data_IF_647353038962
#
_entry.id   IF_647353038962
#
_cell.length_a   1.000
_cell.length_b   1.000
_cell.length_c   1.000
_cell.angle_alpha   90.00
_cell.angle_beta   90.00
_cell.angle_gamma   90.00
#
_symmetry.space_group_name_H-M   'P 1'
#
loop_
_entity.id
_entity.type
_entity.pdbx_description
1 polymer ?
#
# COMPACT_ATOMS: atom_id res chain seq x y z
N UNK A 1 26.07 13.62 -19.59
CA UNK A 1 26.89 12.43 -18.90
C UNK A 1 26.38 12.95 -16.92
N UNK A 2 27.51 13.50 -16.63
CA UNK A 2 26.99 14.23 -15.23
C UNK A 2 26.01 14.56 -14.71
N UNK A 3 24.86 14.94 -15.55
CA UNK A 3 23.75 15.48 -15.07
C UNK A 3 22.91 14.14 -14.63
N UNK A 4 23.09 13.49 -15.86
CA UNK A 4 21.68 12.26 -16.22
C UNK A 4 22.42 11.18 -14.71
N UNK A 5 23.60 10.97 -14.14
CA UNK A 5 23.77 10.31 -12.99
C UNK A 5 23.30 11.44 -11.75
N UNK A 6 23.47 12.46 -11.75
CA UNK A 6 22.70 13.10 -10.82
C UNK A 6 21.17 12.89 -10.13
N UNK A 7 20.89 13.13 -11.44
CA UNK A 7 19.25 12.85 -12.04
C UNK A 7 19.28 11.98 -11.05
N UNK A 8 19.51 10.67 -11.93
CA UNK A 8 19.81 9.12 -11.23
C UNK A 8 19.72 8.70 -9.63
N UNK A 9 20.82 9.28 -8.84
CA UNK A 9 21.04 9.39 -7.68
C UNK A 9 20.09 9.97 -7.26
N UNK A 10 19.56 10.98 -7.02
CA UNK A 10 18.64 12.09 -6.69
C UNK A 10 16.83 10.80 -6.80
N UNK A 11 16.87 10.40 -7.92
CA UNK A 11 15.99 9.20 -7.82
C UNK A 11 15.54 8.48 -6.86
N UNK A 12 17.04 7.78 -6.74
CA UNK A 12 17.14 6.54 -6.14
C UNK A 12 16.90 7.45 -4.33
N UNK A 13 17.68 8.29 -4.22
CA UNK A 13 17.44 8.53 -2.46
C UNK A 13 15.75 8.63 -2.28
N UNK A 14 15.14 9.61 -2.96
CA UNK A 14 14.04 9.65 -3.31
C UNK A 14 12.90 8.36 -2.69
N UNK A 15 13.25 7.48 -3.86
CA UNK A 15 13.39 5.98 -3.73
C UNK A 15 13.19 5.48 -2.03
N UNK A 16 14.60 5.81 -1.75
CA UNK A 16 15.04 5.11 -0.34
C UNK A 16 14.09 6.06 0.60
N UNK A 17 14.05 7.01 0.84
CA UNK A 17 13.13 7.66 1.59
C UNK A 17 11.36 6.94 1.69
N UNK A 18 10.83 7.05 0.60
CA UNK A 18 9.50 6.23 0.48
C UNK A 18 9.24 5.13 0.93
N UNK A 19 10.41 3.93 1.18
CA UNK A 19 10.52 2.92 1.93
C UNK A 19 10.73 3.37 3.21
N UNK A 20 11.41 3.99 3.35
CA UNK A 20 11.26 4.33 5.10
C UNK A 20 9.86 4.81 5.82
N UNK A 21 8.97 5.86 5.01
CA UNK A 21 8.16 5.85 5.37
C UNK A 21 7.03 5.11 5.04
N UNK A 22 7.02 4.26 4.26
CA UNK A 22 6.18 3.18 4.11
C UNK A 22 5.64 1.91 5.84
N UNK A 23 7.00 2.12 6.68
CA UNK A 23 6.97 1.57 7.90
C UNK A 23 6.04 2.22 9.09
N UNK A 24 4.63 1.04 9.06
CA UNK A 24 3.60 1.96 9.84
C UNK A 24 3.13 0.69 10.64
N UNK A 25 2.34 0.78 11.81
CA UNK A 25 1.50 -0.55 12.00
C UNK A 25 0.62 -1.05 11.69
N UNK A 26 0.86 -2.39 11.25
CA UNK A 26 -0.23 -3.19 10.33
C UNK A 26 -1.50 -3.10 11.63
N UNK A 27 -2.96 -2.97 11.35
CA UNK A 27 -3.78 -2.99 12.12
C UNK A 27 -3.95 -4.42 11.85
N UNK A 28 -3.77 -5.50 11.27
CA UNK A 28 -4.09 -6.51 11.88
C UNK A 28 -3.20 -7.69 12.72
N UNK A 29 -2.21 -7.18 12.60
CA UNK A 29 -0.86 -8.33 13.37
C UNK A 29 -0.51 -7.03 14.76
N UNK A 30 -1.10 -5.82 14.74
CA UNK A 30 -0.68 -4.12 15.42
C UNK A 30 1.39 -4.31 16.00
N UNK A 31 2.34 -4.85 14.58
CA UNK A 31 3.54 -4.60 14.66
C UNK A 31 3.78 -3.73 13.63
N UNK A 32 4.91 -2.96 13.61
CA UNK A 32 5.30 -2.40 12.45
C UNK A 32 5.96 -3.08 11.62
N UNK A 33 5.23 -3.06 10.21
CA UNK A 33 5.47 -3.43 9.10
C UNK A 33 5.81 -2.70 7.96
N UNK A 34 5.96 -3.29 6.82
CA UNK A 34 5.98 -2.66 5.59
C UNK A 34 4.86 -2.48 4.71
N UNK A 35 4.11 -1.14 4.77
CA UNK A 35 2.86 -1.35 4.23
C UNK A 35 2.88 -1.03 2.54
N UNK A 36 2.29 -1.77 1.82
CA UNK A 36 2.09 -1.49 0.35
C UNK A 36 0.64 -0.96 -0.02
N UNK A 37 -0.07 -0.39 0.85
CA UNK A 37 -0.90 0.58 0.41
C UNK A 37 -1.36 1.48 1.37
N UNK A 38 -1.96 2.70 1.31
CA UNK A 38 -2.77 3.24 2.30
C UNK A 38 -3.80 2.51 2.61
N UNK A 39 -4.60 2.85 3.90
CA UNK A 39 -5.95 2.78 4.40
C UNK A 39 -6.87 3.42 3.45
N UNK A 40 -6.84 4.25 2.83
CA UNK A 40 -7.65 4.81 2.06
C UNK A 40 -8.23 4.37 0.71
N UNK A 41 -6.77 3.55 0.25
CA UNK A 41 -6.62 2.46 -1.12
C UNK A 41 -7.32 1.33 -0.68
N UNK A 42 -6.78 0.39 0.40
CA UNK A 42 -7.58 -0.25 0.97
C UNK A 42 -9.18 -0.60 1.61
N UNK A 43 -9.44 0.34 1.48
CA UNK A 43 -10.86 0.88 1.81
C UNK A 43 -11.91 0.86 0.32
N UNK A 44 -11.12 1.56 -0.07
CA UNK A 44 -11.61 2.08 -1.98
C UNK A 44 -11.52 0.40 -2.63
N UNK A 45 -10.42 -0.20 -2.34
CA UNK A 45 -10.69 -1.43 -3.15
C UNK A 45 -11.54 -2.75 -2.47
N UNK A 46 -11.47 -2.53 -0.76
CA UNK A 46 -12.64 -3.28 -0.55
C UNK A 46 -14.11 -2.93 -1.08
N UNK A 47 -14.31 -1.86 -0.98
CA UNK A 47 -15.74 -1.60 -1.25
C UNK A 47 -15.97 -1.92 -3.08
N UNK A 48 -15.10 -1.69 -3.93
CA UNK A 48 -14.73 -2.58 -5.40
C UNK A 48 -15.27 -3.95 -5.29
N UNK A 49 -14.51 -4.51 -4.50
CA UNK A 49 -14.39 -6.25 -4.47
C UNK A 49 -15.65 -7.00 -3.59
N UNK A 50 -16.63 -5.66 -2.82
CA UNK A 50 -17.45 -6.62 -1.89
C UNK A 50 -18.85 -7.11 -2.70
N UNK A 51 -19.30 -6.24 -4.05
CA UNK A 51 -20.20 -7.10 -4.57
C UNK A 51 -19.50 -8.56 -5.30
N UNK A 52 -18.25 -8.46 -5.53
CA UNK A 52 -17.54 -9.76 -6.04
C UNK A 52 -17.85 -10.87 -5.38
N UNK A 53 -17.23 -10.35 -4.06
CA UNK A 53 -17.55 -11.66 -2.98
C UNK A 53 -18.75 -11.97 -2.35
N UNK A 54 -19.38 -10.95 -2.37
CA UNK A 54 -20.94 -11.39 -2.37
C UNK A 54 -21.69 -12.45 -3.59
N UNK A 55 -21.35 -12.21 -4.49
CA UNK A 55 -21.56 -12.76 -5.69
C UNK A 55 -21.01 -14.46 -5.27
N UNK A 56 -19.67 -14.64 -4.92
CA UNK A 56 -19.14 -15.96 -5.42
C UNK A 56 -19.42 -16.41 -3.80
N UNK A 57 -19.22 -15.82 -2.43
CA UNK A 57 -19.83 -16.53 -1.75
C UNK A 57 -21.04 -16.28 -0.78
N UNK A 58 -22.25 -15.55 -1.33
CA UNK A 58 -23.31 -15.04 -0.75
C UNK A 58 -23.20 -13.89 0.54
N UNK A 59 -24.13 -13.97 1.26
CA UNK A 59 -24.42 -13.14 2.20
C UNK A 59 -24.83 -13.86 2.99
N UNK A 60 -24.44 -13.81 4.75
CA UNK A 60 -24.60 -14.67 5.61
C UNK A 60 -25.68 -13.63 6.20
N UNK A 61 -26.85 -13.87 6.56
CA UNK A 61 -27.81 -13.25 7.46
C UNK A 61 -27.44 -13.78 9.03
N UNK A 62 -27.38 -12.81 9.43
CA UNK A 62 -27.19 -13.00 11.14
C UNK A 62 -28.23 -14.05 12.05
#
# INVERSE_FOLDING_TARGET
MKNTAHLRLTALFFVAIAFVVSCAVNPVTGKKEFMLMSQNQEKALGASYDPQVIQQFGLYED
#
